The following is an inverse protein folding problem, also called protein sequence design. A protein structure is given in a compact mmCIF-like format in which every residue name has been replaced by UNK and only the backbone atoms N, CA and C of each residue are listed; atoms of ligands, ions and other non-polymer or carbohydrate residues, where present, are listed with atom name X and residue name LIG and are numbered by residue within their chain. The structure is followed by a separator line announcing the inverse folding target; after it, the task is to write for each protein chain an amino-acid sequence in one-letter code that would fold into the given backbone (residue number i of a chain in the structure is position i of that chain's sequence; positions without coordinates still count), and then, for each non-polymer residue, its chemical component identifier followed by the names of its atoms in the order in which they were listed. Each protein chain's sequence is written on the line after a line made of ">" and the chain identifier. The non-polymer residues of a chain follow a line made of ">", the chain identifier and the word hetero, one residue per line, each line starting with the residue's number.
data_IF_296333816627
#
_entry.id   IF_296333816627
#
_cell.length_a   1.000
_cell.length_b   1.000
_cell.length_c   1.000
_cell.angle_alpha   90.00
_cell.angle_beta   90.00
_cell.angle_gamma   90.00
#
_symmetry.space_group_name_H-M   'P 1'
#
loop_
_entity.id
_entity.type
_entity.pdbx_description
1 polymer ?
#
# COMPACT_ATOMS: atom_id res chain seq x y z
N UNK A 1 30.46 -8.00 12.85
CA UNK A 1 29.14 -7.40 13.02
C UNK A 1 27.93 -8.01 13.63
N UNK A 2 27.37 -7.63 14.21
CA UNK A 2 26.09 -8.24 14.79
C UNK A 2 24.90 -8.40 13.33
N UNK A 3 24.27 -9.62 13.68
CA UNK A 3 23.14 -9.80 12.77
C UNK A 3 22.43 -8.20 12.30
N UNK A 4 21.57 -7.60 13.16
CA UNK A 4 21.01 -6.73 13.82
C UNK A 4 21.59 -5.15 12.82
N UNK A 5 23.15 -5.50 12.66
CA UNK A 5 23.97 -4.08 12.45
C UNK A 5 23.70 -4.35 10.78
N UNK A 6 24.13 -5.47 10.51
CA UNK A 6 23.82 -6.08 8.76
C UNK A 6 22.66 -5.96 8.26
N UNK A 7 21.79 -6.13 8.87
CA UNK A 7 20.20 -5.64 8.53
C UNK A 7 19.76 -3.92 8.53
N UNK A 8 20.27 -3.36 9.65
CA UNK A 8 20.07 -1.90 9.64
C UNK A 8 20.72 -1.33 8.25
N UNK A 9 22.23 -1.88 8.11
CA UNK A 9 22.80 -1.41 7.11
C UNK A 9 22.00 -1.58 5.36
N UNK A 10 21.41 -3.21 5.30
CA UNK A 10 20.53 -3.05 4.20
C UNK A 10 19.45 -2.65 4.42
N UNK A 11 18.55 -2.13 4.97
CA UNK A 11 17.61 -1.25 5.05
C UNK A 11 17.94 -0.13 4.54
N UNK A 12 19.12 0.87 4.75
CA UNK A 12 19.18 1.97 5.09
C UNK A 12 19.53 2.35 3.43
N UNK A 13 20.59 0.81 2.72
CA UNK A 13 21.08 0.66 1.80
C UNK A 13 19.64 0.54 0.90
N UNK A 14 18.68 0.17 1.54
CA UNK A 14 17.52 -0.21 0.42
C UNK A 14 17.03 1.94 -0.09
N UNK A 15 16.96 2.80 1.04
CA UNK A 15 16.41 3.81 0.67
C UNK A 15 17.57 4.28 -0.39
N UNK A 16 18.50 4.65 0.03
CA UNK A 16 19.91 5.06 -0.61
C UNK A 16 19.65 4.57 -2.41
N UNK A 17 18.93 3.10 -2.35
CA UNK A 17 18.79 2.84 -3.75
C UNK A 17 17.57 3.33 -4.50
N UNK A 18 16.62 3.47 -3.82
CA UNK A 18 15.07 3.57 -4.32
C UNK A 18 15.09 4.68 -4.37
N UNK A 19 15.26 5.88 -3.46
CA UNK A 19 14.26 7.20 -3.72
C UNK A 19 15.09 8.21 -5.01
N UNK A 20 16.33 7.92 -4.76
CA UNK A 20 16.48 8.44 -6.27
C UNK A 20 15.77 7.93 -7.78
N UNK A 21 15.38 6.31 -7.46
CA UNK A 21 14.95 5.95 -8.90
C UNK A 21 13.13 6.46 -8.47
N UNK A 22 12.76 6.80 -7.97
CA UNK A 22 11.23 7.52 -7.86
C UNK A 22 11.24 8.97 -8.87
N UNK A 23 12.65 9.53 -9.11
CA UNK A 23 12.44 10.73 -10.21
C UNK A 23 11.34 11.44 -9.79
N UNK A 24 11.43 12.04 -8.22
CA UNK A 24 11.33 12.79 -7.48
C UNK A 24 10.71 14.89 -8.47
N UNK A 25 12.39 14.82 -8.76
CA UNK A 25 12.31 15.55 -9.80
C UNK A 25 11.49 15.73 -10.73
N UNK A 26 10.48 14.90 -11.19
CA UNK A 26 9.24 14.88 -12.78
C UNK A 26 7.99 15.65 -12.06
N UNK A 27 8.43 15.74 -10.48
CA UNK A 27 6.82 16.23 -9.60
C UNK A 27 7.27 17.47 -10.34
N UNK A 28 6.32 18.45 -10.95
CA UNK A 28 6.33 19.63 -10.69
C UNK A 28 6.66 20.54 -9.31
N UNK A 29 6.98 21.56 -9.55
CA UNK A 29 7.30 22.50 -7.87
C UNK A 29 6.13 23.67 -8.18
N UNK A 30 4.88 23.86 -7.54
CA UNK A 30 4.17 24.76 -7.96
C UNK A 30 4.82 25.84 -7.59
N UNK A 31 5.59 25.84 -6.66
CA UNK A 31 6.03 27.54 -6.35
C UNK A 31 6.68 28.29 -7.12
N UNK A 32 6.67 29.91 -6.91
CA UNK A 32 7.92 30.73 -7.40
C UNK A 32 9.18 30.38 -7.23
N UNK A 33 10.04 30.36 -7.97
CA UNK A 33 11.19 30.20 -8.34
C UNK A 33 11.85 31.58 -7.35
N UNK A 34 11.27 32.24 -7.34
CA UNK A 34 11.95 33.12 -6.01
C UNK A 34 11.57 33.03 -4.87
N UNK A 35 13.19 32.60 -3.99
CA UNK A 35 12.95 32.80 -2.61
C UNK A 35 12.72 30.82 -2.20
N UNK A 36 13.30 29.97 -3.32
CA UNK A 36 12.95 28.57 -2.92
C UNK A 36 14.65 28.25 -1.99
N UNK A 37 14.35 27.66 -0.85
CA UNK A 37 15.39 27.62 0.14
C UNK A 37 15.86 25.94 -0.13
N UNK A 38 14.88 25.13 -0.23
CA UNK A 38 15.03 24.02 -0.54
C UNK A 38 14.02 23.28 -1.92
N UNK A 39 14.47 22.37 -2.43
CA UNK A 39 14.29 22.01 -3.66
C UNK A 39 13.41 21.05 -3.13
N UNK A 40 12.25 20.80 -4.53
CA UNK A 40 10.66 20.04 -4.21
C UNK A 40 11.48 18.78 -3.83
N UNK A 41 12.15 17.76 -4.95
CA UNK A 41 12.55 16.65 -4.70
C UNK A 41 13.31 16.42 -3.23
N UNK A 42 13.97 17.19 -2.71
CA UNK A 42 14.63 17.21 -1.29
C UNK A 42 13.11 17.45 0.21
N UNK A 43 12.67 18.14 -0.26
CA UNK A 43 11.38 18.23 0.95
C UNK A 43 10.29 16.82 0.72
N UNK A 44 10.25 16.11 -0.37
CA UNK A 44 9.61 14.72 -0.83
C UNK A 44 10.39 13.41 -0.15
N UNK A 45 11.71 13.39 -0.56
CA UNK A 45 12.31 12.61 0.07
C UNK A 45 12.44 12.54 1.75
N UNK A 46 12.72 13.79 2.30
CA UNK A 46 12.08 14.12 3.78
C UNK A 46 10.64 12.96 4.24
N UNK A 47 9.38 14.09 3.16
CA UNK A 47 8.60 12.95 3.89
C UNK A 47 8.40 11.53 3.70
N UNK A 48 8.61 11.29 2.56
CA UNK A 48 9.03 9.93 2.22
C UNK A 48 9.85 8.86 2.97
N UNK A 49 11.24 9.53 3.95
CA UNK A 49 11.69 9.08 4.84
C UNK A 49 11.17 9.09 5.77
N UNK A 50 10.48 10.55 6.70
CA UNK A 50 9.92 10.90 7.97
C UNK A 50 8.63 9.42 7.65
N UNK A 51 8.26 9.04 7.10
CA UNK A 51 6.73 8.01 6.69
C UNK A 51 7.45 6.52 7.11
N UNK A 52 8.26 6.46 6.38
CA UNK A 52 9.16 4.59 6.67
C UNK A 52 9.82 4.88 7.84
N UNK A 53 9.93 5.68 8.58
CA UNK A 53 11.13 6.02 9.70
C UNK A 53 9.48 5.72 10.51
N UNK A 54 8.42 5.86 10.50
CA UNK A 54 7.69 6.03 11.40
C UNK A 54 6.97 7.42 12.48
N UNK A 55 7.73 8.56 11.35
CA UNK A 55 6.98 9.58 12.08
C UNK A 55 5.89 9.97 11.92
N UNK A 56 5.38 10.66 13.11
CA UNK A 56 3.39 10.69 13.25
C UNK A 56 3.33 12.10 12.77
N UNK A 57 3.82 12.65 12.44
CA UNK A 57 3.42 14.17 12.08
C UNK A 57 4.72 14.56 11.30
N UNK A 58 4.14 16.26 10.36
CA UNK A 58 5.16 16.81 9.74
C UNK A 58 6.54 17.45 11.03
N UNK A 59 6.10 18.05 12.01
CA UNK A 59 6.81 18.18 13.48
C UNK A 59 7.49 17.46 13.41
N UNK A 60 7.24 15.42 13.53
CA UNK A 60 8.38 14.78 13.69
C UNK A 60 9.50 14.65 12.84
N UNK A 61 8.72 14.57 11.39
CA UNK A 61 9.45 14.90 10.03
C UNK A 61 10.57 15.89 10.25
N UNK A 62 10.15 17.65 10.72
CA UNK A 62 11.44 18.24 11.01
C UNK A 62 12.23 18.22 11.71
N UNK A 63 11.77 17.24 13.43
CA UNK A 63 12.92 16.86 14.20
C UNK A 63 13.49 15.98 13.70
N UNK A 64 13.17 15.01 12.90
CA UNK A 64 13.96 13.88 12.02
C UNK A 64 15.54 14.82 10.82
N UNK A 65 14.67 15.89 10.35
CA UNK A 65 16.07 16.39 9.43
C UNK A 65 16.60 17.37 10.52
N UNK A 66 16.48 17.70 11.92
CA UNK A 66 17.29 18.52 12.51
C UNK A 66 18.33 17.40 13.41
N UNK A 67 18.34 15.66 13.50
CA UNK A 67 18.99 14.78 13.72
C UNK A 67 20.21 14.62 12.82
N UNK A 68 19.48 14.59 11.47
CA UNK A 68 19.97 13.57 10.64
C UNK A 68 21.23 14.82 10.33
N UNK A 69 22.37 14.66 10.05
CA UNK A 69 23.42 15.39 10.19
C UNK A 69 23.86 15.29 8.46
N UNK A 70 24.74 16.26 8.11
CA UNK A 70 24.94 16.94 7.21
C UNK A 70 25.15 15.66 5.58
N UNK A 71 25.83 14.97 6.10
CA UNK A 71 26.14 14.14 5.65
C UNK A 71 25.63 13.42 5.10
N UNK A 72 24.41 12.44 5.98
CA UNK A 72 23.06 11.75 5.70
C UNK A 72 22.30 12.49 5.19
N UNK A 73 22.45 13.65 5.70
CA UNK A 73 21.04 14.89 5.14
C UNK A 73 21.58 14.68 3.37
N UNK A 74 22.64 15.26 2.97
CA UNK A 74 23.21 15.52 1.74
C UNK A 74 22.75 13.77 1.31
N UNK A 75 23.44 12.97 1.33
CA UNK A 75 23.32 11.82 0.84
C UNK A 75 21.79 10.87 0.65
N UNK A 76 21.34 10.86 1.36
CA UNK A 76 19.79 10.42 1.41
C UNK A 76 18.54 11.34 1.30
N UNK A 77 18.60 12.85 1.66
CA UNK A 77 17.65 13.54 2.01
C UNK A 77 17.66 14.84 1.01
N UNK A 78 19.19 14.91 0.39
CA UNK A 78 19.67 16.07 0.03
C UNK A 78 19.49 17.18 0.52
N UNK A 79 19.06 17.93 1.79
CA UNK A 79 19.01 18.61 2.75
C UNK A 79 20.54 18.55 3.64
N UNK A 80 20.75 20.06 3.69
CA UNK A 80 21.58 20.26 4.45
C UNK A 80 21.45 20.84 6.41
N UNK A 81 20.21 21.00 6.09
CA UNK A 81 19.47 21.76 7.29
C UNK A 81 18.17 21.58 8.06
N UNK A 82 17.93 21.56 9.41
CA UNK A 82 16.70 21.39 9.54
C UNK A 82 15.30 21.95 8.22
N UNK A 83 14.51 21.73 7.86
CA UNK A 83 13.47 21.70 7.20
C UNK A 83 11.76 22.04 8.01
N UNK A 84 11.13 23.28 8.29
CA UNK A 84 10.25 23.80 8.82
C UNK A 84 9.09 22.65 8.50
N UNK A 85 8.18 22.25 9.67
CA UNK A 85 6.77 21.47 9.59
C UNK A 85 6.15 22.31 8.50
N UNK A 86 6.29 23.46 8.70
CA UNK A 86 5.35 24.63 8.39
C UNK A 86 5.69 25.02 6.77
N UNK A 87 7.18 25.07 6.26
CA UNK A 87 7.16 24.82 4.69
C UNK A 87 6.66 23.58 4.43
N UNK A 88 7.00 21.97 5.56
CA UNK A 88 6.48 20.73 4.46
C UNK A 88 4.95 21.12 4.10
N UNK A 89 3.75 21.50 4.99
CA UNK A 89 2.47 22.00 5.05
C UNK A 89 2.43 22.65 3.90
N UNK A 90 2.85 23.48 3.66
CA UNK A 90 2.53 24.78 2.47
C UNK A 90 2.97 23.84 1.36
N UNK A 91 4.26 23.49 1.18
CA UNK A 91 4.35 22.62 -0.11
C UNK A 91 3.15 21.65 -0.44
N UNK A 92 3.38 20.84 0.58
CA UNK A 92 2.13 19.89 0.45
C UNK A 92 0.55 19.81 -0.42
N UNK A 93 0.36 21.46 0.96
CA UNK A 93 -1.29 21.76 0.17
C UNK A 93 -1.15 22.06 -1.06
N UNK A 94 0.07 22.45 -1.72
CA UNK A 94 -0.43 22.95 -3.18
C UNK A 94 0.38 22.26 -4.12
N UNK A 95 0.59 20.36 -3.84
CA UNK A 95 0.74 19.59 -5.24
C UNK A 95 -0.15 19.20 -5.74
N UNK A 96 0.02 19.01 -6.42
CA UNK A 96 -1.39 18.18 -7.50
C UNK A 96 -1.32 16.69 -7.36
N UNK A 97 -2.07 16.26 -6.81
CA UNK A 97 -3.02 14.69 -6.65
C UNK A 97 -2.30 13.61 -7.46
N UNK A 98 -2.39 14.43 -9.00
CA UNK A 98 -2.32 13.68 -10.15
C UNK A 98 -0.79 13.36 -10.82
N UNK A 99 -0.15 14.20 -10.36
CA UNK A 99 1.74 14.18 -10.40
C UNK A 99 1.89 13.07 -9.11
N UNK A 100 1.37 13.00 -7.79
CA UNK A 100 1.62 12.34 -7.08
C UNK A 100 1.25 10.59 -6.87
N UNK A 101 -0.33 10.88 -7.94
CA UNK A 101 -0.56 9.53 -8.93
C UNK A 101 0.31 9.07 -9.61
N UNK A 102 1.26 9.86 -10.50
CA UNK A 102 2.06 9.71 -11.46
C UNK A 102 2.98 9.20 -11.07
N UNK A 103 3.44 10.07 -9.92
CA UNK A 103 5.06 9.07 -9.34
C UNK A 103 4.51 7.48 -8.37
N UNK A 104 3.49 7.21 -8.07
CA UNK A 104 3.42 6.25 -7.76
C UNK A 104 3.58 4.85 -8.90
N UNK A 105 3.16 5.44 -10.24
CA UNK A 105 2.63 4.60 -11.42
C UNK A 105 4.44 4.58 -11.63
N UNK A 106 4.73 5.23 -11.97
CA UNK A 106 6.66 5.47 -12.18
C UNK A 106 7.53 4.67 -11.18
N UNK A 107 7.17 4.35 -9.67
CA UNK A 107 7.46 3.54 -8.69
C UNK A 107 7.17 1.76 -9.60
N UNK A 108 5.54 1.51 -9.22
CA UNK A 108 5.31 0.33 -9.56
C UNK A 108 6.06 -0.53 -11.43
N UNK A 109 6.26 0.72 -12.35
CA UNK A 109 6.52 0.45 -13.45
C UNK A 109 7.99 -0.03 -13.40
N UNK A 110 8.89 0.94 -12.36
CA UNK A 110 9.97 0.40 -11.73
C UNK A 110 9.94 -1.22 -11.07
N UNK A 111 9.18 -1.02 -10.10
CA UNK A 111 9.26 -2.31 -9.30
C UNK A 111 9.26 -3.73 -10.59
N UNK A 112 8.22 -3.50 -11.32
CA UNK A 112 7.98 -4.38 -12.65
C UNK A 112 9.06 -4.61 -13.42
N UNK A 113 10.28 -3.39 -14.43
CA UNK A 113 11.11 -3.58 -14.89
C UNK A 113 12.21 -4.55 -14.07
N UNK A 114 12.10 -4.37 -12.74
CA UNK A 114 12.90 -5.42 -11.86
C UNK A 114 12.56 -6.58 -11.48
N UNK A 115 11.67 -6.97 -12.01
CA UNK A 115 10.74 -8.46 -11.92
C UNK A 115 10.26 -8.58 -10.60
N UNK A 116 10.13 -7.63 -9.97
CA UNK A 116 9.35 -7.59 -7.79
C UNK A 116 8.52 -7.30 -7.59
N UNK A 117 7.54 -7.43 -8.98
CA UNK A 117 5.93 -8.00 -8.80
C UNK A 117 5.45 -9.33 -9.54
N UNK A 118 6.37 -10.27 -9.23
CA UNK A 118 6.14 -11.52 -10.01
C UNK A 118 4.56 -12.16 -9.26
N UNK A 119 4.19 -13.08 -10.04
CA UNK A 119 2.68 -13.32 -9.46
C UNK A 119 3.53 -14.18 -8.48
N UNK A 120 3.80 -14.76 -7.70
CA UNK A 120 4.36 -15.77 -6.62
C UNK A 120 3.59 -16.44 -6.01
N UNK A 121 2.11 -15.42 -5.70
CA UNK A 121 1.61 -15.82 -4.72
C UNK A 121 -0.40 -16.54 -5.36
N UNK A 122 -0.98 -16.33 -6.95
CA UNK A 122 -1.42 -16.50 -7.43
C UNK A 122 -0.83 -16.83 -9.07
N UNK A 123 -1.30 -17.61 -9.72
CA UNK A 123 -1.24 -17.93 -11.43
C UNK A 123 -1.46 -17.37 -12.17
N UNK A 124 -2.02 -16.14 -12.03
CA UNK A 124 -2.57 -15.20 -12.60
C UNK A 124 -2.83 -13.72 -11.90
N UNK A 125 -2.14 -12.92 -12.59
CA UNK A 125 -2.57 -11.27 -12.06
C UNK A 125 -3.93 -10.84 -11.66
N UNK A 126 -3.72 -10.65 -9.97
CA UNK A 126 -5.02 -10.09 -9.67
C UNK A 126 -4.83 -8.91 -8.99
N UNK A 127 -5.42 -7.79 -9.19
CA UNK A 127 -5.47 -6.50 -8.77
C UNK A 127 -6.95 -6.16 -7.95
N UNK A 128 -6.91 -6.69 -6.35
CA UNK A 128 -7.90 -5.97 -5.56
C UNK A 128 -8.09 -4.19 -6.05
N UNK A 129 -9.44 -3.95 -5.79
CA UNK A 129 -10.32 -2.76 -6.16
C UNK A 129 -10.92 -2.24 -4.22
N UNK A 130 -10.23 -1.67 -3.32
CA UNK A 130 -10.94 -1.28 -2.39
C UNK A 130 -11.62 -0.06 -1.88
N UNK A 131 -12.32 0.55 -1.46
CA UNK A 131 -12.28 1.97 -0.60
C UNK A 131 -11.98 1.74 0.66
N UNK A 132 -11.37 2.98 0.66
CA UNK A 132 -10.24 3.21 1.96
C UNK A 132 -11.18 5.09 2.32
N UNK A 133 -11.31 5.13 3.84
CA UNK A 133 -12.02 6.23 4.21
C UNK A 133 -11.17 6.78 5.38
N UNK A 134 -10.50 8.32 4.98
CA UNK A 134 -9.82 8.86 5.95
C UNK A 134 -10.60 9.88 6.45
N UNK A 135 -11.30 9.57 7.78
CA UNK A 135 -11.63 10.91 8.90
C UNK A 135 -10.66 12.12 8.63
N UNK A 136 -11.63 13.55 8.23
CA UNK A 136 -10.69 14.80 8.15
C UNK A 136 -12.16 15.70 8.99
N UNK A 137 -11.50 16.89 9.62
CA UNK A 137 -12.78 18.06 9.86
C UNK A 137 -13.58 18.52 8.97
N UNK A 138 -14.63 19.09 9.04
CA UNK A 138 -15.24 19.32 7.79
C UNK A 138 -14.46 20.41 7.39
N UNK A 139 -14.56 20.12 6.07
CA UNK A 139 -14.43 21.05 4.19
C UNK A 139 -15.11 20.99 3.16
N UNK A 140 -15.37 21.79 2.53
CA UNK A 140 -15.89 21.92 1.57
C UNK A 140 -14.93 21.81 0.04
N UNK A 141 -14.03 21.20 0.33
CA UNK A 141 -13.24 21.01 -0.89
C UNK A 141 -14.49 19.12 -1.45
N UNK A 142 -14.02 19.40 -2.69
CA UNK A 142 -14.61 18.13 -3.51
C UNK A 142 -13.79 16.55 -3.30
N UNK A 143 -12.84 17.02 -2.52
CA UNK A 143 -12.23 15.42 -2.00
C UNK A 143 -12.69 15.36 -0.93
N UNK A 144 -13.79 15.79 -0.12
CA UNK A 144 -14.17 15.54 1.05
C UNK A 144 -15.69 15.65 1.09
N UNK A 145 -16.51 14.38 1.77
CA UNK A 145 -17.97 14.39 1.96
C UNK A 145 -18.31 15.14 3.30
N UNK A 146 -19.17 15.66 3.59
CA UNK A 146 -19.94 16.20 5.19
C UNK A 146 -20.32 14.82 5.83
N UNK A 147 -20.00 14.64 6.77
CA UNK A 147 -20.44 13.57 7.74
C UNK A 147 -21.17 14.19 8.96
N UNK A 148 -22.55 13.79 8.99
CA UNK A 148 -22.85 14.21 10.70
C UNK A 148 -22.69 13.03 11.18
N UNK A 149 -21.60 12.91 12.18
CA UNK A 149 -21.61 11.76 13.07
C UNK A 149 -22.73 11.69 14.38
N UNK A 150 -22.90 10.82 14.81
CA UNK A 150 -23.75 10.94 16.25
C UNK A 150 -23.56 11.74 17.29
N UNK A 151 -24.67 12.68 17.39
CA UNK A 151 -24.02 13.81 18.00
C UNK A 151 -23.86 15.25 17.47
N UNK A 152 -24.24 15.65 16.79
CA UNK A 152 -24.43 16.82 15.09
C UNK A 152 -22.97 17.05 14.89
N UNK A 153 -22.40 16.66 15.43
CA UNK A 153 -20.16 16.73 15.01
C UNK A 153 -20.45 16.25 13.62
N UNK A 154 -19.90 17.50 12.32
CA UNK A 154 -19.86 17.50 10.97
C UNK A 154 -18.25 16.91 11.09
N UNK A 155 -18.53 16.46 10.14
CA UNK A 155 -16.97 15.68 9.74
C UNK A 155 -16.52 15.45 8.05
N UNK A 156 -15.47 15.61 7.65
CA UNK A 156 -14.76 15.40 6.57
C UNK A 156 -14.46 13.91 6.40
N UNK A 157 -14.80 13.33 4.91
CA UNK A 157 -14.03 11.80 4.83
C UNK A 157 -13.68 12.04 3.16
N UNK A 158 -12.35 12.22 3.36
CA UNK A 158 -11.91 11.74 2.31
C UNK A 158 -11.63 10.17 1.96
N UNK A 159 -12.50 10.17 0.51
CA UNK A 159 -12.59 8.70 0.09
C UNK A 159 -11.19 8.56 -0.99
N UNK A 160 -10.87 7.28 -1.15
CA UNK A 160 -10.11 6.53 -2.18
C UNK A 160 -10.40 5.25 -2.49
N UNK A 161 -10.42 5.17 -3.78
CA UNK A 161 -10.22 3.76 -4.47
C UNK A 161 -8.86 3.43 -4.28
N UNK A 162 -8.52 2.39 -3.62
CA UNK A 162 -7.05 1.79 -3.34
C UNK A 162 -7.20 0.40 -4.52
N UNK A 163 -6.09 0.57 -5.33
CA UNK A 163 -5.66 -0.66 -6.22
C UNK A 163 -4.19 -1.30 -5.31
N UNK A 164 -4.92 -2.94 -5.14
CA UNK A 164 -3.41 -3.62 -4.74
C UNK A 164 -3.54 -4.80 -5.74
N UNK A 165 -2.05 -5.18 -6.08
CA UNK A 165 -1.47 -6.44 -6.99
C UNK A 165 -1.34 -7.60 -5.60
N UNK A 166 -3.14 -7.95 -5.79
CA UNK A 166 -2.60 -8.95 -4.81
C UNK A 166 -2.18 -10.74 -5.52
N UNK A 167 -1.75 -10.51 -6.06
CA UNK A 167 -1.15 -11.72 -6.87
C UNK A 167 0.35 -11.93 -6.70
N UNK A 168 1.20 -10.91 -6.18
CA UNK A 168 2.08 -10.48 -5.56
C UNK A 168 2.55 -10.63 -4.09
N UNK A 169 3.54 -11.13 -3.81
CA UNK A 169 3.84 -11.45 -2.45
C UNK A 169 3.77 -10.07 -1.77
N UNK A 170 4.46 -9.22 -2.07
CA UNK A 170 4.35 -7.86 -1.95
C UNK A 170 3.16 -7.38 -1.86
N UNK A 171 1.92 -7.67 -2.37
CA UNK A 171 0.92 -6.91 -2.40
C UNK A 171 0.96 -5.39 -2.33
N UNK A 172 1.57 -4.94 -3.33
CA UNK A 172 1.51 -3.48 -3.50
C UNK A 172 0.81 -2.49 -4.29
N UNK A 173 0.40 -1.24 -3.54
CA UNK A 173 -0.74 -0.60 -3.84
C UNK A 173 -0.43 0.19 -5.29
N UNK A 174 -0.88 0.03 -6.48
CA UNK A 174 -0.43 0.31 -7.29
C UNK A 174 -0.97 1.52 -8.20
N UNK A 175 -2.48 1.53 -7.38
CA UNK A 175 -3.32 3.33 -7.56
C UNK A 175 -4.26 3.44 -6.82
N UNK A 176 -4.16 4.71 -6.72
CA UNK A 176 -5.06 5.25 -5.60
C UNK A 176 -6.08 6.15 -6.24
N UNK A 177 -7.13 6.18 -6.29
CA UNK A 177 -7.90 7.17 -7.10
C UNK A 177 -8.90 8.13 -6.22
N UNK A 178 -8.98 9.22 -6.19
CA UNK A 178 -9.80 9.99 -5.05
C UNK A 178 -11.36 9.73 -5.76
N UNK A 179 -12.15 9.43 -4.55
CA UNK A 179 -13.76 9.30 -5.07
C UNK A 179 -14.13 11.14 -4.56
N UNK A 180 -14.25 11.80 -5.52
CA UNK A 180 -15.32 13.28 -5.25
C UNK A 180 -16.04 13.20 -4.73
N UNK A 181 -16.28 13.92 -3.57
CA UNK A 181 -17.23 14.43 -2.76
C UNK A 181 -18.95 14.26 -2.98
N UNK A 182 -19.35 14.51 -4.35
CA UNK A 182 -20.16 14.24 -4.78
C UNK A 182 -20.53 12.87 -5.60
N UNK A 183 -20.04 11.87 -5.22
CA UNK A 183 -20.21 10.25 -5.82
C UNK A 183 -19.94 9.23 -4.78
N UNK A 184 -19.50 8.10 -4.77
CA UNK A 184 -19.22 7.32 -4.23
C UNK A 184 -18.74 6.11 -5.09
N UNK A 185 -17.94 5.30 -4.14
CA UNK A 185 -17.11 4.06 -5.03
C UNK A 185 -18.22 3.60 -5.93
N UNK A 186 -19.34 2.99 -5.96
CA UNK A 186 -19.59 2.37 -7.13
C UNK A 186 -19.76 3.07 -9.11
N UNK A 187 -19.70 4.56 -8.38
CA UNK A 187 -19.98 5.53 -9.60
C UNK A 187 -18.49 5.69 -10.01
N UNK A 188 -17.39 5.73 -9.27
CA UNK A 188 -16.35 5.58 -10.05
C UNK A 188 -15.68 4.19 -10.58
N UNK A 189 -16.04 2.83 -10.18
CA UNK A 189 -15.58 1.84 -10.45
C UNK A 189 -15.00 1.79 -11.92
N UNK A 190 -15.74 1.87 -12.59
CA UNK A 190 -15.39 1.99 -14.39
C UNK A 190 -14.26 2.63 -15.06
N UNK A 191 -14.43 4.26 -14.47
CA UNK A 191 -13.13 4.55 -14.07
C UNK A 191 -11.87 4.23 -13.76
N UNK A 192 -12.03 3.45 -12.55
CA UNK A 192 -10.79 3.13 -11.85
C UNK A 192 -10.44 1.74 -12.57
N UNK A 193 -11.06 0.79 -13.02
CA UNK A 193 -10.64 0.00 -14.06
C UNK A 193 -9.79 0.17 -15.53
N UNK A 194 -10.71 1.74 -16.24
CA UNK A 194 -9.99 1.78 -17.75
C UNK A 194 -8.77 2.63 -16.77
N UNK A 195 -8.15 3.35 -16.00
CA UNK A 195 -7.20 3.96 -15.19
C UNK A 195 -6.21 2.82 -15.68
N UNK A 196 -6.55 2.16 -14.40
CA UNK A 196 -5.74 0.53 -14.48
C UNK A 196 -5.10 -0.18 -15.70
N UNK A 197 -6.12 0.14 -16.66
CA UNK A 197 -5.92 -0.71 -17.96
C UNK A 197 -4.99 0.26 -19.27
N UNK A 198 -5.64 1.47 -18.81
CA UNK A 198 -4.34 2.62 -19.37
C UNK A 198 -3.19 2.80 -19.30
N UNK A 199 -3.09 2.67 -18.08
CA UNK A 199 -1.39 2.62 -17.27
C UNK A 199 -1.08 1.67 -17.12
N UNK A 200 -1.53 0.38 -16.98
CA UNK A 200 -0.64 -0.74 -16.75
C UNK A 200 -0.77 -2.17 -17.99
N UNK A 201 -2.12 -1.81 -18.79
CA UNK A 201 -2.42 -2.88 -19.56
C UNK A 201 -1.40 -3.39 -20.34
N UNK A 202 -0.38 -2.90 -21.04
CA UNK A 202 0.93 -3.11 -21.78
C UNK A 202 1.95 -4.17 -20.90
N UNK A 203 1.82 -4.00 -19.35
CA UNK A 203 2.57 -4.81 -18.63
C UNK A 203 2.55 -5.95 -18.42
N UNK A 204 1.47 -6.63 -18.86
CA UNK A 204 0.41 -7.90 -18.55
C UNK A 204 1.03 -8.14 -17.03
N UNK A 205 1.04 -7.17 -16.41
CA UNK A 205 0.82 -7.77 -15.06
C UNK A 205 -0.36 -8.26 -13.80
N UNK A 206 -1.65 -7.77 -14.35
CA UNK A 206 -2.75 -8.96 -14.02
C UNK A 206 -3.63 -8.90 -15.44
N UNK A 207 -4.14 -9.29 -15.09
CA UNK A 207 -5.54 -10.29 -16.14
C UNK A 207 -7.07 -10.53 -15.84
N UNK A 208 -6.94 -10.01 -13.83
CA UNK A 208 -8.50 -10.29 -13.18
C UNK A 208 -8.42 -8.64 -12.07
N UNK A 209 -9.64 -8.65 -12.12
CA UNK A 209 -10.20 -7.55 -11.09
C UNK A 209 -10.76 -8.02 -9.82
N UNK A 210 -10.69 -7.84 -8.46
CA UNK A 210 -11.44 -8.40 -7.81
C UNK A 210 -12.18 -7.35 -6.71
N UNK A 211 -13.20 -7.12 -6.28
CA UNK A 211 -13.78 -6.32 -5.48
C UNK A 211 -14.73 -6.71 -4.49
N UNK A 212 -15.64 -5.70 -4.12
CA UNK A 212 -16.93 -5.99 -2.75
C UNK A 212 -18.51 -6.39 -3.47
N UNK A 213 -19.05 -6.02 -2.78
CA UNK A 213 -20.21 -6.60 -3.46
C UNK A 213 -21.13 -4.86 -3.74
N UNK A 214 -20.28 -3.61 -3.29
CA UNK A 214 -20.94 -2.50 -3.81
C UNK A 214 -20.67 -2.55 -5.65
N UNK A 215 -19.57 -2.76 -6.33
CA UNK A 215 -19.32 -2.57 -7.20
C UNK A 215 -19.79 -4.26 -8.39
N UNK A 216 -20.47 -4.91 -7.53
CA UNK A 216 -21.14 -6.41 -7.92
C UNK A 216 -22.20 -5.76 -8.71
N UNK A 217 -22.24 -5.42 -10.21
CA UNK A 217 -23.32 -5.56 -11.37
C UNK A 217 -23.38 -5.93 -12.63
N UNK A 218 -24.38 -6.26 -13.18
CA UNK A 218 -24.01 -6.82 -14.66
C UNK A 218 -23.32 -5.37 -15.53
N UNK A 219 -23.52 -4.43 -15.46
CA UNK A 219 -22.70 -3.38 -16.52
C UNK A 219 -21.34 -3.40 -16.02
N UNK A 220 -20.95 -3.63 -14.64
CA UNK A 220 -19.67 -3.36 -14.51
C UNK A 220 -18.85 -5.10 -14.67
N UNK A 221 -19.47 -5.79 -14.53
CA UNK A 221 -18.99 -7.34 -15.36
C UNK A 221 -18.99 -6.90 -16.54
N UNK A 222 -19.83 -6.73 -17.76
CA UNK A 222 -19.64 -6.32 -19.10
C UNK A 222 -18.66 -5.72 -19.71
N UNK A 223 -18.92 -4.21 -18.37
CA UNK A 223 -17.68 -3.16 -18.79
C UNK A 223 -16.48 -3.95 -18.15
N UNK A 224 -15.97 -4.45 -17.14
CA UNK A 224 -15.04 -4.96 -17.14
C UNK A 224 -14.24 -6.06 -18.15
N UNK A 225 -15.25 -6.88 -18.96
CA UNK A 225 -15.18 -7.88 -19.66
C UNK A 225 -14.79 -6.99 -21.31
N UNK A 226 -15.33 -5.92 -21.64
CA UNK A 226 -15.00 -4.99 -22.52
C UNK A 226 -13.31 -4.75 -22.77
N UNK A 227 -12.99 -4.52 -21.15
CA UNK A 227 -11.69 -4.18 -21.43
C UNK A 227 -10.63 -5.06 -21.42
N UNK A 228 -11.39 -6.95 -21.77
CA UNK A 228 -9.88 -7.82 -21.72
C UNK A 228 -9.86 -8.75 -20.30
N UNK A 229 -10.30 -7.58 -18.93
CA UNK A 229 -10.49 -8.38 -17.62
C UNK A 229 -11.34 -9.46 -17.14
N UNK A 230 -10.68 -10.28 -16.59
CA UNK A 230 -11.71 -11.32 -15.57
C UNK A 230 -12.11 -10.01 -14.61
N UNK A 231 -13.48 -10.75 -13.82
CA UNK A 231 -13.70 -9.97 -12.63
C UNK A 231 -13.88 -11.63 -11.37
N UNK A 232 -13.23 -10.38 -10.18
CA UNK A 232 -14.44 -11.73 -8.97
C UNK A 232 -15.25 -10.77 -8.59
N UNK A 233 -15.97 -10.61 -8.27
CA UNK A 233 -17.19 -9.58 -7.14
C UNK A 233 -17.86 -10.71 -5.92
N UNK A 234 -17.76 -9.93 -4.91
CA UNK A 234 -18.45 -10.57 -3.82
C UNK A 234 -19.74 -10.55 -4.12
N UNK A 235 -20.58 -11.19 -3.86
CA UNK A 235 -21.92 -11.06 -4.10
C UNK A 235 -22.48 -11.17 -3.04
N UNK A 236 -23.70 -10.07 -2.97
CA UNK A 236 -24.25 -9.98 -1.32
C UNK A 236 -25.98 -10.05 -2.18
N UNK A 237 -26.80 -9.99 -1.06
CA UNK A 237 -28.56 -9.06 -1.04
C UNK A 237 -28.40 -8.18 -1.47
N UNK A 238 -27.29 -7.09 -2.28
CA UNK A 238 -27.85 -6.10 -3.27
C UNK A 238 -28.09 -6.65 -4.58
N UNK A 239 -27.81 -8.13 -4.88
CA UNK A 239 -28.13 -8.71 -6.24
C UNK A 239 -29.04 -9.46 -6.05
N UNK A 240 -30.28 -9.62 -5.42
CA UNK A 240 -31.37 -10.77 -4.75
C UNK A 240 -30.89 -11.87 -5.61
N UNK A 241 -31.83 -11.72 -7.07
CA UNK A 241 -32.23 -13.27 -8.02
C UNK A 241 -30.81 -13.82 -7.95
N UNK A 242 -29.31 -13.41 -8.32
CA UNK A 242 -28.51 -14.26 -8.36
C UNK A 242 -27.76 -14.44 -6.84
N UNK A 243 -27.80 -14.03 -5.70
CA UNK A 243 -27.66 -14.39 -4.53
C UNK A 243 -28.45 -15.25 -3.87
N UNK A 244 -29.92 -15.52 -4.16
CA UNK A 244 -30.62 -16.52 -3.67
C UNK A 244 -30.41 -17.81 -4.14
N UNK A 245 -30.15 -17.62 -5.74
CA UNK A 245 -29.91 -18.55 -6.31
C UNK A 245 -28.67 -19.28 -5.99
N UNK A 246 -27.29 -18.79 -5.83
CA UNK A 246 -26.17 -18.96 -5.41
C UNK A 246 -26.58 -19.67 -3.79
N UNK A 247 -27.34 -19.11 -2.98
CA UNK A 247 -27.36 -19.57 -1.97
C UNK A 247 -28.06 -21.00 -1.88
N UNK A 248 -29.40 -21.16 -3.17
CA UNK A 248 -30.11 -22.12 -2.96
C UNK A 248 -29.02 -23.78 -3.68
N UNK A 249 -27.67 -23.25 -4.22
CA UNK A 249 -27.39 -24.36 -5.04
C UNK A 249 -25.84 -24.61 -4.28
N UNK A 250 -25.53 -23.51 -3.78
CA UNK A 250 -24.48 -23.59 -2.55
C UNK A 250 -25.07 -23.64 -0.81
N UNK A 251 -25.82 -23.29 -0.58
CA UNK A 251 -26.17 -22.82 0.92
C UNK A 251 -26.28 -24.13 1.73
N UNK A 252 -26.78 -25.55 1.23
CA UNK A 252 -27.18 -26.26 1.60
C UNK A 252 -26.07 -27.73 1.86
N UNK A 253 -25.11 -27.51 1.06
CA UNK A 253 -23.85 -27.98 0.40
C UNK A 253 -23.09 -28.43 1.74
N UNK A 254 -22.83 -29.52 2.11
CA UNK A 254 -22.35 -29.56 3.61
C UNK A 254 -20.72 -29.66 3.59
N UNK A 255 -20.36 -29.02 4.75
CA UNK A 255 -18.73 -29.01 5.09
C UNK A 255 -17.59 -30.10 3.73
N UNK A 256 -17.92 -31.53 4.51
CA UNK A 256 -17.27 -32.65 4.22
C UNK A 256 -17.42 -32.22 2.34
N UNK A 257 -18.48 -32.04 1.71
CA UNK A 257 -18.48 -32.14 0.20
C UNK A 257 -17.05 -30.68 -0.04
N UNK A 258 -16.53 -29.62 0.90
CA UNK A 258 -15.93 -28.72 0.59
C UNK A 258 -14.80 -29.34 -0.44
N UNK A 259 -14.79 -28.36 -1.68
CA UNK A 259 -13.50 -28.45 -2.78
C UNK A 259 -12.15 -28.79 -2.85
N UNK A 260 -11.98 -27.56 -1.17
CA UNK A 260 -10.79 -27.34 -0.84
C UNK A 260 -10.75 -26.37 0.57
N UNK A 261 -9.99 -26.78 1.12
CA UNK A 261 -10.22 -25.96 2.61
C UNK A 261 -8.72 -25.58 3.17
N UNK A 262 -9.08 -24.98 4.52
CA UNK A 262 -7.34 -24.18 4.62
C UNK A 262 -7.98 -23.77 6.02
N UNK A 263 -6.95 -23.94 6.88
CA UNK A 263 -6.96 -23.91 8.73
C UNK A 263 -5.88 -22.68 9.13
N UNK A 264 -6.07 -21.65 9.89
CA UNK A 264 -5.62 -21.00 10.14
C UNK A 264 -5.13 -20.32 11.62
N UNK A 265 -3.90 -20.73 12.46
CA UNK A 265 -4.31 -20.55 13.95
C UNK A 265 -3.79 -19.23 14.09
N UNK A 266 -4.53 -18.67 14.79
CA UNK A 266 -4.25 -16.63 15.29
C UNK A 266 -3.98 -16.49 16.42
N UNK A 267 -3.17 -17.90 17.17
CA UNK A 267 -2.52 -17.89 18.46
C UNK A 267 -3.94 -18.21 19.38
N UNK A 268 -3.06 -18.71 20.58
CA UNK A 268 -3.69 -19.25 21.46
C UNK A 268 -4.43 -20.78 20.51
N UNK A 269 -5.77 -21.12 21.59
CA UNK A 269 -6.51 -22.38 20.68
C UNK A 269 -7.49 -21.64 20.02
N UNK A 270 -7.49 -20.16 19.63
CA UNK A 270 -8.01 -19.99 18.20
C UNK A 270 -7.67 -20.29 16.96
N UNK A 271 -8.62 -20.78 16.32
CA UNK A 271 -8.79 -21.58 14.98
C UNK A 271 -9.82 -20.74 13.97
N UNK A 272 -9.09 -20.39 12.73
CA UNK A 272 -10.48 -20.03 11.26
C UNK A 272 -10.15 -21.44 10.21
N UNK A 273 -11.19 -21.87 10.35
CA UNK A 273 -11.35 -23.09 9.34
C UNK A 273 -12.40 -22.89 7.85
N UNK A 274 -11.58 -22.37 6.75
CA UNK A 274 -12.31 -22.34 5.80
C UNK A 274 -12.39 -23.48 4.79
N UNK A 275 -13.74 -23.10 4.23
CA UNK A 275 -14.23 -24.25 3.42
C UNK A 275 -14.86 -23.62 2.26
N UNK A 276 -14.27 -23.99 1.22
CA UNK A 276 -14.76 -23.67 -0.54
C UNK A 276 -15.75 -24.74 -0.87
N UNK A 277 -16.74 -24.00 -2.00
CA UNK A 277 -17.82 -24.83 -2.35
C UNK A 277 -17.73 -23.87 -3.72
N UNK A 278 -17.65 -24.82 -4.77
CA UNK A 278 -17.81 -24.18 -6.49
C UNK A 278 -18.72 -24.58 -7.26
N UNK A 279 -19.38 -23.79 -8.08
CA UNK A 279 -20.35 -24.63 -8.86
C UNK A 279 -20.32 -23.52 -10.38
N UNK A 280 -20.72 -24.62 -11.17
CA UNK A 280 -20.81 -24.04 -12.57
C UNK A 280 -22.20 -24.05 -13.12
N UNK A 281 -23.36 -24.59 -12.34
CA UNK A 281 -24.83 -24.91 -12.71
C UNK A 281 -25.56 -22.98 -13.13
N UNK A 282 -25.12 -21.98 -12.95
CA UNK A 282 -25.40 -20.61 -13.18
C UNK A 282 -24.20 -20.25 -14.79
N UNK A 283 -23.34 -20.83 -14.88
CA UNK A 283 -23.00 -20.12 -16.18
C UNK A 283 -23.71 -19.83 -17.40
N UNK A 284 -23.30 -18.50 -17.40
CA UNK A 284 -24.37 -17.53 -18.31
C UNK A 284 -25.92 -17.15 -18.13
N UNK A 285 -26.11 -17.76 -16.78
CA UNK A 285 -27.31 -17.01 -15.71
C UNK A 285 -27.06 -16.26 -15.53
N UNK A 286 -28.00 -15.16 -15.98
CA UNK A 286 -28.49 -13.70 -15.35
C UNK A 286 -27.73 -12.63 -16.29
N UNK A 287 -26.38 -13.43 -16.21
CA UNK A 287 -25.20 -12.74 -16.37
C UNK A 287 -24.44 -13.64 -17.94
N UNK A 288 -24.69 -12.49 -18.88
CA UNK A 288 -23.68 -12.99 -20.15
C UNK A 288 -21.96 -13.75 -19.74
N UNK A 289 -21.38 -13.15 -19.04
CA UNK A 289 -20.14 -13.70 -18.65
C UNK A 289 -19.92 -14.32 -17.42
N UNK A 290 -21.23 -14.54 -16.92
CA UNK A 290 -20.67 -15.45 -15.45
C UNK A 290 -20.46 -17.02 -16.08
N UNK A 291 -19.61 -17.15 -14.93
CA UNK A 291 -18.82 -18.63 -15.47
C UNK A 291 -18.65 -19.59 -14.66
N UNK A 292 -18.26 -18.83 -12.59
CA UNK A 292 -18.10 -19.60 -11.61
C UNK A 292 -18.84 -19.11 -10.52
N UNK A 293 -19.66 -19.65 -9.90
CA UNK A 293 -20.14 -18.98 -8.76
C UNK A 293 -19.49 -19.96 -7.16
N UNK A 294 -18.94 -19.18 -6.46
CA UNK A 294 -17.81 -19.79 -5.04
C UNK A 294 -19.28 -19.43 -3.68
N UNK A 295 -19.02 -20.19 -2.97
CA UNK A 295 -19.19 -20.28 -1.53
C UNK A 295 -17.88 -20.20 -0.62
N UNK A 296 -17.50 -19.32 0.39
CA UNK A 296 -16.23 -20.02 0.79
C UNK A 296 -17.40 -19.56 2.31
N UNK A 297 -17.36 -20.86 3.04
CA UNK A 297 -17.58 -20.64 4.66
C UNK A 297 -16.61 -20.34 5.90
N UNK A 298 -16.74 -19.51 6.58
CA UNK A 298 -15.93 -19.46 7.76
C UNK A 298 -16.07 -19.36 9.09
N UNK A 299 -15.36 -20.40 9.73
CA UNK A 299 -15.51 -21.13 10.27
C UNK A 299 -14.28 -20.34 11.28
N UNK A 300 -14.62 -19.91 12.34
CA UNK A 300 -13.76 -19.52 13.61
C UNK A 300 -14.26 -20.46 14.99
N UNK A 301 -13.25 -21.12 15.85
CA UNK A 301 -13.15 -22.20 16.82
C UNK A 301 -12.19 -21.10 17.93
N UNK A 302 -12.59 -21.16 19.01
CA UNK A 302 -11.68 -21.25 20.44
C UNK A 302 -11.97 -21.98 21.10
N UNK A 303 -11.26 -22.82 21.58
CA UNK A 303 -10.78 -23.68 22.61
C UNK A 303 -11.80 -25.14 22.14
N UNK A 304 -11.73 -25.17 21.27
CA UNK A 304 -12.72 -25.89 20.11
C UNK A 304 -14.20 -26.12 20.37
N UNK A 305 -14.34 -24.79 20.24
CA UNK A 305 -15.73 -24.11 20.21
C UNK A 305 -16.13 -23.41 19.12
N UNK A 306 -17.08 -23.20 18.41
CA UNK A 306 -17.36 -22.73 17.10
C UNK A 306 -18.06 -21.65 18.03
N UNK A 307 -17.45 -20.20 17.62
CA UNK A 307 -17.59 -18.78 18.35
C UNK A 307 -18.15 -18.06 16.83
N UNK A 308 -18.10 -18.47 15.57
CA UNK A 308 -18.72 -17.92 14.48
C UNK A 308 -18.74 -18.80 13.36
N UNK A 309 -19.54 -18.05 12.36
CA UNK A 309 -20.02 -19.06 11.41
C UNK A 309 -19.92 -18.40 10.04
N UNK A 310 -19.34 -18.00 9.83
CA UNK A 310 -19.84 -16.91 7.96
C UNK A 310 -19.98 -17.65 6.37
N UNK A 311 -20.80 -17.32 5.71
CA UNK A 311 -20.88 -17.53 4.11
C UNK A 311 -20.72 -16.20 3.63
N UNK A 312 -19.93 -16.43 2.36
CA UNK A 312 -19.52 -15.39 1.67
C UNK A 312 -19.47 -15.68 0.34
N UNK A 313 -20.13 -15.27 -0.52
CA UNK A 313 -20.65 -15.62 -2.36
C UNK A 313 -19.71 -14.67 -3.17
N UNK A 314 -19.51 -15.37 -4.01
CA UNK A 314 -18.64 -14.43 -5.00
C UNK A 314 -19.33 -15.04 -6.67
N UNK A 315 -18.93 -14.30 -7.38
CA UNK A 315 -18.89 -14.38 -8.80
C UNK A 315 -18.30 -14.52 -9.60
N UNK A 316 -17.34 -14.56 -10.91
CA UNK A 316 -16.08 -14.62 -11.72
C UNK A 316 -16.82 -15.23 -13.16
N UNK A 317 -15.76 -14.50 -13.82
CA UNK A 317 -16.10 -14.52 -15.22
C UNK A 317 -14.70 -15.52 -15.62
N UNK A 318 -13.96 -15.99 -14.41
CA UNK A 318 -13.10 -16.81 -15.10
C UNK A 318 -13.55 -18.54 -15.28
N UNK A 319 -13.32 -19.43 -15.76
CA UNK A 319 -14.26 -20.74 -15.62
C UNK A 319 -13.14 -21.40 -14.38
N UNK A 320 -14.15 -22.33 -13.94
CA UNK A 320 -13.81 -23.12 -12.58
C UNK A 320 -12.27 -23.96 -12.52
N UNK A 321 -12.06 -24.80 -13.98
CA UNK A 321 -10.87 -25.61 -14.59
C UNK A 321 -9.49 -24.51 -14.59
N UNK A 322 -9.85 -23.18 -14.84
CA UNK A 322 -8.53 -22.36 -14.85
C UNK A 322 -7.86 -21.94 -13.83
N UNK A 323 -8.52 -22.27 -12.60
CA UNK A 323 -7.54 -22.61 -11.21
C UNK A 323 -8.04 -24.12 -10.44
N UNK A 324 -7.29 -24.80 -10.06
CA UNK A 324 -7.23 -25.58 -9.08
C UNK A 324 -7.83 -25.25 -7.83
N UNK A 325 -8.99 -26.18 -7.17
CA UNK A 325 -9.32 -25.69 -5.78
C UNK A 325 -8.73 -25.03 -4.65
N UNK A 326 -7.73 -25.23 -4.80
CA UNK A 326 -6.62 -24.60 -3.65
C UNK A 326 -6.24 -23.11 -4.16
N UNK A 327 -6.19 -22.75 -5.24
CA UNK A 327 -6.42 -21.80 -6.09
C UNK A 327 -7.08 -20.45 -5.68
N UNK A 328 -8.52 -21.56 -5.99
CA UNK A 328 -9.54 -21.00 -6.13
C UNK A 328 -9.64 -19.77 -4.15
N UNK A 329 -9.94 -21.07 -3.53
CA UNK A 329 -9.63 -20.39 -2.16
C UNK A 329 -8.34 -19.26 -1.63
N UNK A 330 -7.43 -19.70 -2.12
CA UNK A 330 -6.31 -18.32 -1.95
C UNK A 330 -6.95 -17.30 -2.73
N UNK A 331 -7.13 -17.02 -3.93
CA UNK A 331 -7.89 -16.04 -4.25
C UNK A 331 -8.40 -15.05 -3.61
N UNK A 332 -10.07 -16.31 -3.20
CA UNK A 332 -10.59 -15.42 -2.27
C UNK A 332 -10.10 -14.63 -0.86
N UNK A 333 -9.28 -15.59 -0.48
CA UNK A 333 -8.19 -15.29 0.96
C UNK A 333 -7.54 -14.28 0.57
N UNK A 334 -6.61 -13.83 -0.71
CA UNK A 334 -5.90 -12.67 -0.82
C UNK A 334 -6.96 -11.89 -1.30
N UNK A 335 -7.62 -11.89 -1.58
CA UNK A 335 -8.93 -10.49 -1.56
C UNK A 335 -9.09 -9.62 -0.38
N UNK A 336 -9.35 -10.34 0.48
CA UNK A 336 -9.54 -10.23 2.23
C UNK A 336 -8.75 -9.58 2.54
N UNK A 337 -6.76 -10.07 1.86
CA UNK A 337 -5.83 -9.21 2.45
C UNK A 337 -5.54 -8.34 2.52
N UNK A 338 -6.49 -7.63 1.25
CA UNK A 338 -6.31 -5.90 1.05
C UNK A 338 -6.46 -4.96 2.28
N UNK A 339 -7.65 -5.64 2.91
CA UNK A 339 -8.47 -4.97 4.55
C UNK A 339 -7.04 -5.42 5.61
N UNK A 340 -7.02 -6.71 5.93
CA UNK A 340 -5.75 -7.04 6.73
C UNK A 340 -4.03 -6.94 6.62
N UNK A 341 -3.82 -6.59 5.27
CA UNK A 341 -2.45 -6.22 4.72
C UNK A 341 -2.20 -4.85 4.60
N UNK A 342 -2.32 -4.40 3.52
CA UNK A 342 -2.47 -2.80 3.04
C UNK A 342 -3.45 -1.79 3.73
N UNK A 343 -4.08 -1.65 3.77
CA UNK A 343 -5.09 -0.92 4.44
C UNK A 343 -4.87 -0.84 6.12
N UNK A 344 -4.64 -2.22 6.59
CA UNK A 344 -4.31 -2.15 8.37
C UNK A 344 -2.70 -1.66 8.10
N UNK A 345 -1.93 -1.99 7.34
CA UNK A 345 0.10 -1.30 7.77
C UNK A 345 -0.56 0.08 7.09
N UNK A 346 -0.90 0.73 6.16
CA UNK A 346 -1.40 2.13 6.61
C UNK A 346 -1.71 2.57 7.48
N UNK A 347 -2.89 1.98 8.25
CA UNK A 347 -3.63 2.58 9.50
C UNK A 347 -2.87 2.26 10.27
N UNK A 348 -1.60 1.28 10.73
CA UNK A 348 -1.86 0.75 12.36
C UNK A 348 0.10 0.85 12.27
N UNK A 349 0.54 1.20 10.98
CA UNK A 349 1.86 1.47 10.99
C UNK A 349 2.55 2.68 10.28
N UNK A 350 1.82 3.59 9.57
CA UNK A 350 1.69 4.44 9.12
C UNK A 350 1.28 5.81 9.39
N UNK A 351 -0.36 5.26 10.19
CA UNK A 351 -0.79 5.94 11.29
C UNK A 351 -1.74 6.87 10.42
N UNK A 352 -2.59 6.41 9.04
CA UNK A 352 -3.17 6.77 8.19
C UNK A 352 -4.24 7.56 8.67
N UNK A 353 -5.30 7.11 9.46
CA UNK A 353 -6.04 7.19 10.41
C UNK A 353 -6.15 8.43 11.31
N UNK A 354 -5.47 7.81 12.84
CA UNK A 354 -5.08 8.46 13.66
C UNK A 354 -4.28 9.60 13.52
N UNK A 355 -3.35 9.47 12.26
CA UNK A 355 -2.59 10.81 12.33
C UNK A 355 -2.24 11.09 10.60
N UNK A 356 -3.04 11.65 10.32
CA UNK A 356 -3.42 11.99 8.72
C UNK A 356 -2.14 13.16 8.75
N UNK A 357 -1.73 13.87 9.44
CA UNK A 357 -0.70 15.05 9.29
C UNK A 357 -1.34 16.31 8.78
N UNK A 358 -1.68 15.95 7.70
CA UNK A 358 -2.77 17.29 7.47
C UNK A 358 -4.16 17.03 7.57
N UNK A 359 -4.85 17.74 8.29
CA UNK A 359 -6.34 17.64 8.24
C UNK A 359 -7.36 18.83 8.17
N UNK A 360 -7.05 19.91 7.74
CA UNK A 360 -7.56 21.11 7.49
C UNK A 360 -7.55 21.37 6.15
N UNK A 361 -7.03 20.60 5.38
CA UNK A 361 -6.58 20.50 3.84
C UNK A 361 -6.99 19.19 3.18
N UNK A 362 -8.16 19.14 2.63
CA UNK A 362 -8.40 17.62 1.84
C UNK A 362 -7.11 17.11 0.60
N UNK A 363 -6.70 18.49 0.21
CA UNK A 363 -5.66 18.20 -1.11
C UNK A 363 -4.55 18.06 -0.73
N UNK A 364 -3.95 18.67 0.48
CA UNK A 364 -2.95 18.08 1.44
C UNK A 364 -2.76 16.95 1.82
N UNK A 365 -3.99 16.33 2.40
CA UNK A 365 -4.57 14.78 2.85
C UNK A 365 -4.28 13.96 1.88
N UNK A 366 -4.77 14.22 0.64
CA UNK A 366 -5.17 13.73 -0.54
C UNK A 366 -3.24 13.04 -1.14
N UNK A 367 -2.78 14.49 -0.87
CA UNK A 367 -1.07 14.41 -1.41
C UNK A 367 -0.47 13.30 -0.58
N UNK A 368 -0.64 13.50 0.70
CA UNK A 368 0.14 12.68 2.13
C UNK A 368 -0.73 11.09 2.11
N UNK A 369 -1.96 11.22 1.12
CA UNK A 369 -2.37 9.92 1.52
C UNK A 369 -1.53 8.83 0.40
N UNK A 370 -1.48 9.35 -0.55
CA UNK A 370 -0.73 8.88 -1.70
C UNK A 370 0.62 8.90 -1.62
N UNK A 371 1.49 9.67 -1.03
CA UNK A 371 3.05 9.77 -0.43
C UNK A 371 3.02 8.14 0.64
N UNK A 372 2.10 8.10 1.22
CA UNK A 372 1.87 7.08 1.87
C UNK A 372 2.37 5.74 1.70
N UNK A 373 1.07 5.50 0.21
CA UNK A 373 1.33 4.18 -1.03
C UNK A 373 2.29 4.32 -0.94
N UNK A 374 2.92 5.26 -1.99
CA UNK A 374 4.53 4.92 -2.07
C UNK A 374 5.69 4.55 -1.07
N UNK A 375 5.63 5.26 0.22
CA UNK A 375 6.01 4.67 1.39
C UNK A 375 5.91 3.17 1.47
N UNK A 376 4.88 3.20 1.75
CA UNK A 376 4.03 1.39 2.30
C UNK A 376 5.00 0.68 1.06
N UNK A 377 4.76 0.82 -0.38
CA UNK A 377 5.29 0.10 -1.31
C UNK A 377 6.81 -0.39 -1.27
N UNK A 378 7.60 0.90 -0.99
CA UNK A 378 9.22 0.66 -0.44
C UNK A 378 9.03 -0.24 0.59
N UNK A 379 8.55 0.01 1.64
CA UNK A 379 8.69 -1.24 2.82
C UNK A 379 8.06 -2.24 2.16
N UNK A 380 7.19 -3.20 1.62
CA UNK A 380 6.62 -3.93 1.07
C UNK A 380 7.69 -5.29 0.29
N UNK A 381 8.08 -4.22 -0.81
CA UNK A 381 8.58 -4.67 -1.49
C UNK A 381 10.29 -4.74 -1.59
N UNK A 382 10.34 -4.37 -0.15
CA UNK A 382 11.75 -4.54 0.79
C UNK A 382 11.84 -5.55 1.64
N UNK A 383 10.55 -6.54 1.98
CA UNK A 383 10.61 -6.93 3.02
C UNK A 383 9.51 -8.50 2.42
N UNK A 384 8.80 -8.15 1.61
CA UNK A 384 8.72 -9.53 0.69
C UNK A 384 9.01 -10.12 -0.65
N UNK A 385 10.22 -9.38 -1.10
CA UNK A 385 10.82 -9.64 -2.11
C UNK A 385 12.24 -9.81 -1.80
N UNK A 386 12.88 -8.55 -1.28
CA UNK A 386 14.11 -8.19 -1.06
C UNK A 386 15.11 -9.22 -0.34
N UNK A 387 13.81 -9.22 1.16
CA UNK A 387 14.45 -10.29 2.23
C UNK A 387 14.11 -11.56 1.50
N UNK A 388 15.04 -12.63 2.08
CA UNK A 388 14.88 -14.06 1.54
C UNK A 388 14.50 -14.70 2.64
N UNK A 389 15.06 -14.70 4.13
CA UNK A 389 14.98 -15.63 5.06
C UNK A 389 13.06 -15.50 5.42
N UNK A 390 12.73 -16.35 5.67
CA UNK A 390 11.36 -16.05 6.32
C UNK A 390 11.05 -15.48 7.49
N UNK A 391 11.68 -15.64 8.77
CA UNK A 391 11.66 -15.15 9.59
C UNK A 391 11.95 -13.39 9.60
N UNK A 392 12.96 -12.83 8.76
CA UNK A 392 12.83 -11.59 8.05
C UNK A 392 11.35 -11.42 7.59
N UNK A 393 10.68 -11.78 6.93
CA UNK A 393 9.60 -12.05 6.19
C UNK A 393 8.38 -11.73 6.69
N UNK A 394 8.53 -12.29 8.23
CA UNK A 394 7.40 -12.29 8.82
C UNK A 394 7.61 -10.93 10.14
N UNK A 395 8.85 -10.95 9.55
CA UNK A 395 9.20 -9.06 10.71
C UNK A 395 7.83 -8.41 10.77
N UNK A 396 7.08 -8.11 11.96
CA UNK A 396 6.48 -7.26 12.48
C UNK A 396 6.90 -5.75 11.57
N UNK A 397 5.42 -5.35 11.41
CA UNK A 397 6.09 -3.48 10.03
C UNK A 397 6.28 -2.95 11.87
N UNK A 398 5.81 -2.90 12.83
CA UNK A 398 6.24 -1.80 13.58
C UNK A 398 7.99 -2.17 14.12
N UNK A 399 8.29 -3.17 13.70
CA UNK A 399 9.52 -3.84 14.04
C UNK A 399 10.28 -3.28 12.61
N UNK A 400 9.86 -3.51 11.89
CA UNK A 400 10.43 -3.21 10.44
C UNK A 400 11.26 -1.53 10.15
N UNK A 401 9.88 -0.69 11.09
CA UNK A 401 10.20 0.15 10.82
C UNK A 401 10.90 1.25 11.85
N UNK A 402 10.90 0.70 12.99
CA UNK A 402 11.69 0.92 13.75
C UNK A 402 13.10 0.56 13.68
N UNK A 403 13.83 -0.32 13.39
CA UNK A 403 15.41 -1.18 12.62
C UNK A 403 15.36 0.04 11.72
N UNK A 404 14.63 0.50 10.86
CA UNK A 404 15.05 1.59 9.48
C UNK A 404 15.19 2.71 10.59
N UNK A 405 14.48 3.71 11.27
CA UNK A 405 14.41 4.32 12.52
C UNK A 405 15.89 4.05 12.42
N UNK A 406 16.59 3.52 13.42
CA UNK A 406 17.78 3.03 14.58
C UNK A 406 18.66 3.32 13.85
N UNK A 407 18.46 2.73 11.76
CA UNK A 407 19.39 2.75 11.29
C UNK A 407 20.01 4.11 10.85
N UNK A 408 18.89 4.80 10.38
CA UNK A 408 18.96 6.39 9.43
C UNK A 408 19.73 7.49 11.34
N UNK A 409 19.45 7.04 12.41
CA UNK A 409 20.15 7.46 13.56
C UNK A 409 21.39 6.95 13.71
N UNK A 410 21.96 5.39 13.62
CA UNK A 410 23.15 5.03 13.82
C UNK A 410 24.42 5.15 12.48
N UNK A 411 23.59 5.60 11.49
CA UNK A 411 24.22 6.28 10.24
C UNK A 411 24.71 8.20 10.66
N UNK A 412 23.79 8.60 11.31
CA UNK A 412 24.12 9.81 12.22
C UNK A 412 25.38 9.84 13.10
N UNK A 413 24.99 9.07 14.24
CA UNK A 413 25.82 8.97 14.99
C UNK A 413 27.33 8.93 14.89
N UNK A 414 27.75 7.96 13.31
CA UNK A 414 29.13 7.54 13.04
C UNK A 414 29.56 8.71 12.41
N UNK A 415 28.01 9.35 11.73
CA UNK A 415 29.37 10.65 10.90
C UNK A 415 29.72 11.33 11.65
N UNK A 416 29.31 11.87 12.92
CA UNK A 416 29.39 12.63 14.14
C UNK A 416 30.54 12.55 14.60
N UNK A 417 30.82 11.18 15.03
CA UNK A 417 32.26 10.43 15.28
C UNK A 417 33.14 10.49 14.28
N UNK A 418 33.21 10.19 12.99
CA UNK A 418 34.21 10.21 11.95
C UNK A 418 34.54 11.87 11.86
N UNK A 419 33.86 13.09 12.48
CA UNK A 419 34.25 14.30 11.96
C UNK A 419 34.44 14.91 13.76
N UNK A 420 34.89 14.10 14.43
CA UNK A 420 35.27 14.87 15.93
C UNK A 420 36.67 14.40 15.90
N UNK A 421 37.40 13.25 15.46
CA UNK A 421 38.15 12.79 14.84
C UNK A 421 38.91 13.82 14.57
N UNK A 422 40.39 14.53 15.09
CA UNK A 422 41.01 15.51 14.57
C UNK A 422 41.73 14.56 13.49
N UNK A 423 42.03 15.04 11.96
CA UNK A 423 42.79 15.33 11.13
C UNK A 423 44.56 14.75 12.14
N UNK A 424 45.24 13.75 12.34
CA UNK A 424 46.57 13.80 12.86
C UNK A 424 46.91 14.62 11.45
N UNK A 425 47.45 16.14 12.47
CA UNK A 425 48.70 17.00 11.62
C UNK A 425 49.44 15.88 11.09
N UNK A 426 50.01 16.23 9.51
CA UNK A 426 50.87 15.35 9.13
C UNK A 426 51.77 16.50 9.85
N UNK A 427 53.09 15.40 11.17
CA UNK A 427 54.37 16.73 11.10
C UNK A 427 54.98 17.03 10.02
N UNK A 428 54.99 18.49 9.56
CA UNK A 428 56.32 18.79 9.47
C UNK A 428 57.14 18.54 9.19
N UNK A 429 57.82 17.53 8.01
CA UNK A 429 59.16 17.22 8.57
C UNK A 429 60.28 18.25 8.06
N UNK A 430 60.82 18.63 9.44
CA UNK A 430 61.99 19.65 8.90
C UNK A 430 63.19 19.26 8.18
N UNK A 431 62.77 19.66 6.89
CA UNK A 431 64.06 19.66 6.07
C UNK A 431 65.22 20.39 6.75
N UNK A 432 66.22 19.89 7.18
CA UNK A 432 67.36 20.15 7.53
C UNK A 432 68.27 20.35 6.81
N UNK A 433 68.52 21.89 6.08
CA UNK A 433 69.48 22.17 5.02
C UNK A 433 70.86 21.60 5.64
N UNK A 434 71.62 21.24 4.49
CA UNK A 434 73.06 21.26 4.70
C UNK A 434 74.07 22.10 4.94
N UNK A 435 74.75 22.57 6.06
CA UNK A 435 75.41 23.71 5.58
C UNK A 435 76.52 23.22 4.30
N UNK A 436 76.99 24.01 3.78
CA UNK A 436 78.49 23.60 3.13
C UNK A 436 79.36 24.35 3.88
N UNK A 437 80.56 23.87 4.06
CA UNK A 437 82.03 23.87 4.00
C UNK A 437 82.51 24.23 2.96
#
# INVERSE_FOLDING_TARGET
>A
MSQSARFRRRILGLLRARLPELALDRVEDPRHDKGLRWQLPALLSVVLTAMVAGCRSLRDAEELTTRVTRCVGRRLLHVARRVPDTTLRTVLCTLSPEQLRALLHRQIRQAHRRKSLQQTALPIGVVAIDGKSTILPSCDDHFAQRQTAEGGAVRGALRTMTCCLISSSASPCIDAIPIPADTNEMAIYQRCVADLVETYGQLDCFRMVATDAGSCSQDNAAFTRSQGLHYLFALKSTQPTLHDEAVRLLGSVEDYEAVARSEDHLGGDRVVRRNLHITRQMDGYCWEHLRTVLRVQSQTWDHGVLIKSEDRYFVCSLAADRLSNTQWLQLVRRYWMVENGPHYTLDVALHEDDHPWIEADPQGALVLALLRRVAYNLLALFRNVTLRSESSRMMPWRQLIGELRQALLDACDSDLITRRTPIPALAAASLSQPALG
#
